data_IF_598030594932
#
_entry.id   IF_598030594932
#
_cell.length_a   1.000
_cell.length_b   1.000
_cell.length_c   1.000
_cell.angle_alpha   90.00
_cell.angle_beta   90.00
_cell.angle_gamma   90.00
#
_symmetry.space_group_name_H-M   'P 1'
#
loop_
_entity.id
_entity.type
_entity.pdbx_description
1 polymer ?
#
# COMPACT_ATOMS: atom_id res chain seq x y z
N UNK A 1 14.48 -25.23 9.22
CA UNK A 1 13.44 -23.28 9.69
C UNK A 1 11.69 -23.86 8.97
N UNK A 2 11.22 -23.44 9.82
CA UNK A 2 9.78 -23.64 9.92
C UNK A 2 9.22 -22.61 8.63
N UNK A 3 8.33 -22.79 8.05
CA UNK A 3 8.05 -22.04 6.50
C UNK A 3 6.83 -20.94 6.83
N UNK A 4 7.46 -19.83 7.22
CA UNK A 4 6.25 -18.97 7.39
C UNK A 4 5.21 -18.03 6.73
N UNK A 5 3.98 -17.62 6.78
CA UNK A 5 3.03 -17.70 5.86
C UNK A 5 2.25 -16.55 6.32
N UNK A 6 1.79 -15.86 5.39
CA UNK A 6 0.68 -14.36 5.57
C UNK A 6 -0.04 -14.19 4.27
N UNK A 7 -1.31 -13.95 4.42
CA UNK A 7 -2.34 -13.71 4.18
C UNK A 7 -2.58 -12.02 4.11
N UNK A 8 -2.76 -11.43 3.48
CA UNK A 8 -3.38 -10.15 3.40
C UNK A 8 -4.51 -9.57 1.95
N UNK A 9 -5.25 -8.91 2.42
CA UNK A 9 -6.60 -8.67 1.56
C UNK A 9 -6.16 -7.24 1.40
N UNK A 10 -5.96 -6.72 0.10
CA UNK A 10 -5.84 -5.81 -0.64
C UNK A 10 -6.96 -4.50 -0.38
N UNK A 11 -6.67 -3.40 -0.73
CA UNK A 11 -7.76 -2.44 -1.34
C UNK A 11 -8.77 -2.61 -1.93
N UNK A 12 -8.12 -3.12 -3.35
CA UNK A 12 -9.05 -3.55 -4.50
C UNK A 12 -9.74 -4.92 -4.45
N UNK A 13 -9.58 -5.40 -3.10
CA UNK A 13 -10.77 -7.03 -2.88
C UNK A 13 -9.35 -7.74 -3.29
N UNK A 14 -8.13 -7.47 -4.11
CA UNK A 14 -7.67 -8.51 -4.07
C UNK A 14 -6.98 -9.39 -2.99
N UNK A 15 -6.50 -10.51 -2.76
CA UNK A 15 -6.06 -11.67 -1.79
C UNK A 15 -4.45 -12.16 -2.16
N UNK A 16 -3.64 -11.88 -1.08
CA UNK A 16 -1.88 -11.99 -1.57
C UNK A 16 -1.67 -13.01 -0.66
N UNK A 17 -1.22 -13.89 -0.95
CA UNK A 17 -0.16 -15.19 0.02
C UNK A 17 1.06 -15.07 -0.42
N UNK A 18 1.46 -14.81 0.69
CA UNK A 18 3.11 -14.80 0.68
C UNK A 18 3.70 -16.41 1.57
N UNK A 19 4.88 -17.31 1.28
CA UNK A 19 4.45 -18.21 1.83
C UNK A 19 6.52 -18.27 1.98
N UNK A 20 7.30 -19.27 2.38
CA UNK A 20 8.61 -19.13 2.57
C UNK A 20 9.29 -19.64 3.90
N UNK A 21 10.60 -19.53 3.36
CA UNK A 21 11.69 -19.87 4.50
C UNK A 21 12.00 -18.33 4.73
N UNK A 22 11.13 -17.19 4.98
CA UNK A 22 12.08 -15.63 4.93
C UNK A 22 10.51 -15.58 6.43
N UNK A 23 11.44 -14.93 7.05
CA UNK A 23 10.44 -13.72 8.47
C UNK A 23 9.10 -13.12 7.52
N UNK A 24 8.26 -13.29 7.72
CA UNK A 24 6.81 -12.42 7.22
C UNK A 24 5.75 -11.93 8.46
N UNK A 25 6.08 -11.49 9.54
CA UNK A 25 5.82 -11.74 10.79
C UNK A 25 5.05 -10.00 10.68
N UNK A 26 6.21 -9.26 9.99
CA UNK A 26 5.52 -7.51 9.82
C UNK A 26 4.87 -7.44 9.47
N UNK A 27 3.30 -6.69 9.86
CA UNK A 27 2.42 -6.70 8.82
C UNK A 27 2.37 -5.77 7.45
N UNK A 28 1.59 -6.24 6.67
CA UNK A 28 1.30 -5.88 5.51
C UNK A 28 0.56 -4.32 5.50
N UNK A 29 1.05 -3.36 4.34
CA UNK A 29 0.15 -2.45 3.92
C UNK A 29 -0.26 -2.30 2.83
N UNK A 30 -1.56 -2.22 2.12
CA UNK A 30 -1.92 -1.63 1.03
C UNK A 30 -2.26 -0.31 0.66
N UNK A 31 -2.39 -0.16 -0.42
CA UNK A 31 -2.31 1.23 -1.41
C UNK A 31 -2.80 1.57 -2.55
N UNK A 32 -3.84 2.64 -2.70
CA UNK A 32 -4.85 2.63 -3.60
C UNK A 32 -5.17 3.73 -4.39
N UNK A 33 -5.40 3.95 -5.25
CA UNK A 33 -6.06 5.56 -5.75
C UNK A 33 -6.90 5.34 -6.58
N UNK A 34 -7.94 6.04 -5.89
CA UNK A 34 -9.61 6.18 -6.47
C UNK A 34 -10.01 7.34 -6.80
N UNK A 35 -10.34 7.36 -8.16
CA UNK A 35 -10.87 8.36 -8.57
C UNK A 35 -12.08 9.19 -8.01
N UNK A 36 -12.44 10.56 -7.28
CA UNK A 36 -13.48 10.32 -6.90
C UNK A 36 -13.83 11.63 -7.10
N UNK A 37 -15.13 12.17 -7.25
CA UNK A 37 -15.76 13.55 -7.65
C UNK A 37 -14.26 14.52 -8.39
N UNK A 38 -14.11 13.57 -9.63
CA UNK A 38 -13.01 14.09 -10.22
C UNK A 38 -11.73 14.44 -9.98
N UNK A 39 -11.38 14.42 -8.71
CA UNK A 39 -10.23 14.38 -8.12
C UNK A 39 -9.33 12.95 -7.73
N UNK A 40 -8.06 12.55 -7.70
CA UNK A 40 -7.34 11.14 -7.40
C UNK A 40 -7.08 11.16 -6.06
N UNK A 41 -6.71 10.46 -5.59
CA UNK A 41 -7.15 10.56 -3.87
C UNK A 41 -6.31 8.92 -3.83
N UNK A 42 -5.54 8.81 -2.82
CA UNK A 42 -4.86 8.03 -2.53
C UNK A 42 -5.22 7.47 -1.28
N UNK A 43 -5.30 6.11 -0.52
CA UNK A 43 -5.71 5.55 -0.09
C UNK A 43 -4.61 4.55 0.85
N UNK A 44 -4.14 4.65 1.95
CA UNK A 44 -3.43 3.59 2.31
C UNK A 44 -3.76 2.82 3.65
N UNK A 45 -3.62 1.64 3.80
CA UNK A 45 -4.45 0.66 4.73
C UNK A 45 -3.13 -0.43 5.69
N UNK A 46 -3.56 -0.48 6.79
CA UNK A 46 -2.65 -1.32 7.41
C UNK A 46 -3.03 -1.97 8.95
N UNK A 47 -2.08 -2.36 10.15
CA UNK A 47 -2.71 -2.39 11.43
C UNK A 47 -3.62 -0.88 11.72
N UNK A 48 -4.31 -1.38 13.09
CA UNK A 48 -5.52 -0.13 13.54
C UNK A 48 -4.40 0.60 14.06
N UNK A 49 -3.15 0.62 14.60
CA UNK A 49 -2.57 1.68 14.89
C UNK A 49 -1.56 2.83 13.69
N UNK A 50 -1.88 2.27 12.70
CA UNK A 50 -1.62 2.82 11.25
C UNK A 50 -0.95 4.75 11.60
N UNK A 51 -2.51 4.80 11.16
CA UNK A 51 -3.29 6.37 11.54
C UNK A 51 -2.42 7.01 12.86
N UNK A 52 -2.49 6.22 13.79
CA UNK A 52 -1.57 7.08 15.04
C UNK A 52 -0.29 6.89 14.94
N UNK A 53 0.30 5.97 14.03
CA UNK A 53 1.75 6.10 13.63
C UNK A 53 1.86 6.96 12.20
N UNK A 54 0.85 7.29 11.92
CA UNK A 54 1.59 8.40 10.73
C UNK A 54 0.99 9.91 11.71
N UNK A 55 0.09 9.73 11.85
CA UNK A 55 0.13 11.22 13.17
C UNK A 55 0.91 11.72 14.16
N UNK A 56 1.94 10.89 14.33
CA UNK A 56 3.16 11.13 15.24
C UNK A 56 4.13 11.50 14.75
N UNK A 57 4.34 10.88 13.15
CA UNK A 57 5.31 11.16 12.20
C UNK A 57 4.81 12.64 11.69
N UNK A 58 4.12 13.13 11.79
CA UNK A 58 3.77 14.56 11.41
C UNK A 58 3.70 15.60 12.24
N UNK A 59 4.04 14.90 13.53
CA UNK A 59 3.89 15.71 14.57
C UNK A 59 2.73 16.33 15.38
N UNK A 60 1.92 15.69 15.13
CA UNK A 60 0.02 16.19 14.77
C UNK A 60 -0.61 15.32 15.88
N UNK A 61 -0.70 15.64 17.06
CA UNK A 61 -1.05 15.54 18.83
C UNK A 61 -2.37 14.41 19.11
N UNK A 62 -3.51 15.47 17.75
CA UNK A 62 -4.90 15.22 18.51
C UNK A 62 -5.86 15.37 17.30
N UNK A 63 -6.93 14.90 17.08
CA UNK A 63 -7.75 15.24 15.76
C UNK A 63 -8.64 16.13 16.37
N UNK A 64 -9.06 16.80 15.20
CA UNK A 64 -10.06 17.92 15.43
C UNK A 64 -11.61 17.54 15.27
N UNK A 65 -11.62 16.33 14.83
CA UNK A 65 -12.78 15.68 14.47
C UNK A 65 -13.08 14.32 15.02
N UNK A 66 -13.92 13.62 15.83
CA UNK A 66 -13.91 12.23 15.83
C UNK A 66 -15.33 12.29 15.48
N UNK A 67 -16.05 10.29 14.41
CA UNK A 67 -16.85 10.29 14.32
C UNK A 67 -16.98 9.28 14.12
N UNK A 68 -18.33 8.27 14.52
CA UNK A 68 -18.37 7.12 14.13
C UNK A 68 -18.98 6.72 12.41
N UNK A 69 -18.19 6.00 11.80
CA UNK A 69 -18.82 5.98 10.25
C UNK A 69 -18.17 4.68 9.76
N UNK A 70 -18.95 4.41 8.71
CA UNK A 70 -18.76 2.69 8.50
C UNK A 70 -18.67 1.82 9.49
N UNK A 71 -19.35 1.53 10.53
CA UNK A 71 -18.59 0.94 11.85
C UNK A 71 -17.49 0.85 12.10
N UNK A 72 -16.52 1.52 12.10
CA UNK A 72 -15.68 2.14 12.92
C UNK A 72 -15.81 3.37 13.14
N UNK A 73 -14.19 3.98 13.44
CA UNK A 73 -13.97 5.42 14.31
C UNK A 73 -13.11 6.28 13.17
N UNK A 74 -13.58 7.62 12.78
CA UNK A 74 -13.33 8.57 11.56
C UNK A 74 -12.83 10.24 12.56
N UNK A 75 -11.35 9.61 12.41
CA UNK A 75 -10.90 11.12 12.93
C UNK A 75 -9.87 11.92 11.93
N UNK A 76 -10.49 12.83 12.33
CA UNK A 76 -9.68 14.25 11.26
C UNK A 76 -8.88 14.98 12.08
N UNK A 77 -7.83 15.03 11.21
CA UNK A 77 -6.74 15.82 11.85
C UNK A 77 -5.93 16.77 10.98
N UNK A 78 -6.07 18.07 11.35
CA UNK A 78 -6.11 19.20 10.53
C UNK A 78 -3.99 19.75 10.91
N UNK A 79 -3.44 19.75 10.16
CA UNK A 79 -2.00 20.14 10.26
C UNK A 79 -1.84 21.68 9.14
N UNK A 80 -0.79 22.70 9.86
CA UNK A 80 -0.02 23.94 9.21
C UNK A 80 0.91 23.27 8.18
N UNK A 81 1.26 23.40 7.19
CA UNK A 81 2.47 23.22 6.33
C UNK A 81 2.99 23.79 5.76
N UNK A 82 3.98 24.59 5.77
CA UNK A 82 4.51 25.82 4.52
C UNK A 82 5.38 25.38 3.87
N UNK A 83 4.64 25.74 2.69
CA UNK A 83 6.20 25.15 1.62
C UNK A 83 7.30 25.50 1.34
N UNK A 84 8.08 24.74 1.31
CA UNK A 84 9.85 25.61 1.44
C UNK A 84 9.69 26.86 0.60
N UNK A 85 9.66 26.20 -0.74
CA UNK A 85 10.46 27.18 -1.49
C UNK A 85 9.36 29.04 -2.02
N UNK A 86 7.97 28.41 -1.65
CA UNK A 86 7.17 29.82 -1.89
C UNK A 86 6.59 30.24 -0.89
N UNK A 87 6.58 29.35 0.30
CA UNK A 87 6.38 30.26 1.61
C UNK A 87 4.26 29.81 1.77
N UNK A 88 4.18 29.47 1.18
CA UNK A 88 2.52 28.78 0.92
C UNK A 88 2.38 28.27 2.36
N UNK A 89 1.15 28.61 2.66
CA UNK A 89 0.93 27.96 4.26
C UNK A 89 0.03 26.68 3.79
N UNK A 90 -0.03 25.46 3.70
CA UNK A 90 -1.11 24.25 3.32
C UNK A 90 -1.65 24.03 4.66
N UNK A 91 -3.13 23.87 4.30
CA UNK A 91 -3.97 22.85 5.59
C UNK A 91 -4.15 21.61 5.03
N UNK A 92 -3.27 20.61 5.04
CA UNK A 92 -4.03 19.39 4.73
C UNK A 92 -4.48 18.65 5.95
N UNK A 93 -5.16 17.72 5.92
CA UNK A 93 -5.97 16.64 6.49
C UNK A 93 -5.97 15.44 6.09
N UNK A 94 -4.97 15.02 7.57
CA UNK A 94 -4.96 13.87 7.65
C UNK A 94 -6.50 12.77 8.22
N UNK A 95 -6.74 11.97 7.10
CA UNK A 95 -7.82 10.89 7.60
C UNK A 95 -8.00 9.86 8.26
N UNK A 96 -8.11 9.70 9.08
CA UNK A 96 -7.80 8.35 9.21
C UNK A 96 -9.04 7.60 10.02
N UNK A 97 -9.12 6.49 9.13
CA UNK A 97 -10.30 5.25 9.89
C UNK A 97 -10.21 4.71 10.34
N UNK A 98 -10.55 4.19 11.49
CA UNK A 98 -9.83 2.64 12.27
C UNK A 98 -11.07 1.71 12.89
N UNK A 99 -10.74 0.53 12.36
CA UNK A 99 -11.75 -0.25 12.45
C UNK A 99 -11.37 -1.11 13.78
N UNK A 100 -11.54 -2.74 14.07
CA UNK A 100 -11.34 -3.36 14.88
C UNK A 100 -9.29 -3.66 14.80
N UNK A 101 -9.26 -4.22 13.47
CA UNK A 101 -7.58 -4.47 13.31
C UNK A 101 -7.17 -3.66 12.54
N UNK A 102 -8.00 -3.18 11.58
CA UNK A 102 -6.99 -2.47 10.57
C UNK A 102 -7.37 -1.07 10.50
N UNK A 103 -6.82 0.28 10.10
CA UNK A 103 -7.19 1.53 9.50
C UNK A 103 -6.82 1.58 8.22
N UNK A 104 -7.54 2.27 7.39
CA UNK A 104 -7.35 3.65 6.28
C UNK A 104 -7.20 5.15 6.74
N UNK A 105 -6.15 5.04 5.90
CA UNK A 105 -5.33 6.74 6.26
C UNK A 105 -5.04 7.60 4.91
N UNK A 106 -5.89 8.49 4.60
CA UNK A 106 -5.45 9.62 3.81
C UNK A 106 -5.11 10.90 4.03
N UNK A 107 -4.12 11.62 3.11
CA UNK A 107 -4.03 12.82 3.14
C UNK A 107 -4.55 13.58 2.36
N UNK A 108 -5.47 14.52 2.54
CA UNK A 108 -5.83 15.63 1.82
C UNK A 108 -5.86 16.95 1.64
N UNK A 109 -5.50 17.72 0.67
CA UNK A 109 -5.52 19.45 0.35
C UNK A 109 -6.47 20.13 0.33
N UNK A 110 -6.95 21.34 0.35
CA UNK A 110 -8.44 22.14 0.04
C UNK A 110 -9.56 21.13 0.52
N UNK A 111 -9.65 20.52 1.00
CA UNK A 111 -11.44 20.05 1.57
C UNK A 111 -10.94 20.66 3.23
N UNK A 112 -12.26 20.07 3.61
CA UNK A 112 -13.26 20.52 4.51
C UNK A 112 -13.89 19.21 5.06
N UNK A 113 -14.17 19.05 6.77
CA UNK A 113 -15.03 17.79 6.90
C UNK A 113 -15.94 17.41 6.06
N UNK A 114 -16.65 18.19 5.60
CA UNK A 114 -18.00 17.59 5.06
C UNK A 114 -17.44 17.25 3.62
N UNK A 115 -16.80 17.44 2.88
CA UNK A 115 -15.97 16.99 1.92
C UNK A 115 -15.47 15.71 2.01
N UNK A 116 -14.72 15.60 2.96
CA UNK A 116 -14.41 13.95 3.42
C UNK A 116 -15.53 13.29 3.54
N UNK A 117 -16.18 13.49 4.33
CA UNK A 117 -17.83 12.49 4.39
C UNK A 117 -18.10 12.45 3.27
N UNK A 118 -18.72 12.96 2.14
CA UNK A 118 -18.83 13.17 0.79
C UNK A 118 -18.18 12.31 -0.05
N UNK A 119 -16.39 12.17 0.18
CA UNK A 119 -15.41 11.30 -0.41
C UNK A 119 -15.41 9.86 0.06
N UNK A 120 -15.58 10.10 1.55
CA UNK A 120 -15.44 8.72 2.15
C UNK A 120 -17.00 7.93 2.32
N UNK A 121 -18.43 8.70 1.40
CA UNK A 121 -19.69 8.07 1.42
C UNK A 121 -19.56 7.27 0.12
N UNK A 122 -18.23 7.76 -0.77
CA UNK A 122 -18.53 7.41 -2.09
C UNK A 122 -17.47 6.08 -2.23
N UNK A 123 -16.95 5.98 -1.28
CA UNK A 123 -16.35 4.49 -1.28
C UNK A 123 -16.55 3.75 0.23
N UNK A 124 -16.81 2.55 -0.13
CA UNK A 124 -17.78 1.61 0.99
C UNK A 124 -16.32 0.59 1.43
N UNK A 125 -16.15 1.22 2.75
CA UNK A 125 -14.81 0.56 3.77
C UNK A 125 -15.58 -0.87 4.13
N UNK A 126 -14.86 -2.07 4.10
CA UNK A 126 -15.51 -2.68 5.01
C UNK A 126 -13.95 -4.04 5.39
N UNK A 127 -14.06 -4.17 6.25
CA UNK A 127 -12.75 -4.55 7.15
C UNK A 127 -13.01 -6.00 7.25
N UNK A 128 -12.37 -6.85 7.25
CA UNK A 128 -11.85 -8.76 7.33
C UNK A 128 -10.75 -8.91 7.95
N UNK A 129 -10.71 -10.24 8.45
CA UNK A 129 -9.55 -10.60 9.62
C UNK A 129 -7.81 -10.05 8.68
N UNK A 130 -8.39 -10.48 6.91
CA UNK A 130 -6.90 -9.85 6.19
C UNK A 130 -6.28 -8.36 5.86
N UNK A 131 -7.41 -7.37 6.06
CA UNK A 131 -7.11 -6.31 5.91
C UNK A 131 -7.92 -5.84 5.44
N UNK A 132 -8.44 -4.23 4.61
CA UNK A 132 -9.39 -3.46 4.39
C UNK A 132 -9.70 -3.99 2.68
N UNK A 133 -10.97 -3.76 2.56
CA UNK A 133 -11.38 -3.39 0.96
C UNK A 133 -11.94 -2.04 1.17
N UNK A 134 -12.10 -1.80 -0.03
CA UNK A 134 -12.84 -0.19 -0.78
C UNK A 134 -13.98 -0.64 -1.69
N UNK A 135 -15.28 -0.71 -1.85
CA UNK A 135 -15.61 -0.41 -2.66
C UNK A 135 -16.27 1.00 -3.57
N UNK A 136 -15.49 1.44 -4.16
CA UNK A 136 -16.09 2.95 -5.14
C UNK A 136 -17.32 2.59 -5.80
N UNK A 137 -18.17 3.28 -5.59
CA UNK A 137 -20.07 3.65 -6.16
C UNK A 137 -19.41 4.65 -7.44
N UNK A 138 -19.63 3.80 -8.48
CA UNK A 138 -19.57 4.41 -9.90
C UNK A 138 -20.87 5.57 -10.30
N UNK A 139 -22.04 5.26 -9.47
CA UNK A 139 -23.40 5.85 -9.20
C UNK A 139 -22.50 7.63 -8.76
N UNK A 140 -21.76 7.36 -7.89
CA UNK A 140 -21.35 8.47 -7.08
C UNK A 140 -20.13 8.95 -7.81
N UNK A 141 -19.80 8.54 -9.04
CA UNK A 141 -18.34 8.83 -9.62
C UNK A 141 -17.22 8.85 -9.09
N UNK A 142 -17.29 7.86 -8.28
CA UNK A 142 -16.04 6.99 -7.65
C UNK A 142 -15.78 5.42 -8.65
N UNK A 143 -14.35 5.40 -8.68
CA UNK A 143 -13.74 4.18 -8.98
C UNK A 143 -12.01 4.16 -9.07
N UNK A 144 -11.75 2.85 -8.78
CA UNK A 144 -10.42 2.69 -8.82
C UNK A 144 -9.52 3.20 -10.72
N UNK A 145 -8.61 3.64 -10.04
CA UNK A 145 -7.88 4.68 -10.72
C UNK A 145 -6.50 3.10 -11.24
N UNK A 146 -6.52 2.22 -10.22
CA UNK A 146 -4.86 1.56 -10.68
C UNK A 146 -5.38 0.36 -9.66
N UNK A 147 -4.88 -0.84 -9.80
CA UNK A 147 -5.06 -1.89 -8.96
C UNK A 147 -4.44 -1.28 -7.63
N UNK A 148 -4.70 -2.34 -6.40
CA UNK A 148 -4.14 -1.93 -5.42
C UNK A 148 -3.16 -2.24 -4.88
N UNK A 149 -1.79 -1.71 -4.83
CA UNK A 149 -0.19 -2.50 -4.34
C UNK A 149 -0.20 -2.77 -2.91
N UNK A 150 0.51 -3.99 -2.36
CA UNK A 150 0.67 -4.31 -1.47
C UNK A 150 2.31 -3.98 -0.67
N UNK A 151 2.45 -3.43 0.39
CA UNK A 151 3.14 -3.20 0.61
C UNK A 151 3.90 -4.33 1.77
N UNK A 152 4.91 -4.69 2.10
CA UNK A 152 5.47 -5.93 2.71
C UNK A 152 7.26 -5.78 3.09
N UNK A 153 7.21 -5.13 4.17
CA UNK A 153 8.68 -5.85 4.77
C UNK A 153 9.17 -6.53 5.37
N UNK A 154 10.23 -7.45 4.52
CA UNK A 154 10.80 -8.79 4.63
C UNK A 154 12.03 -8.41 4.90
N UNK A 155 12.61 -8.81 6.56
CA UNK A 155 13.61 -8.85 6.81
C UNK A 155 14.52 -9.33 6.07
N UNK A 156 15.58 -8.94 6.11
CA UNK A 156 17.17 -9.85 5.46
C UNK A 156 16.78 -10.02 3.90
N UNK A 157 15.75 -9.38 3.41
CA UNK A 157 15.07 -9.40 2.03
C UNK A 157 14.91 -8.14 1.52
N UNK A 158 14.33 -7.13 2.29
CA UNK A 158 13.88 -5.86 2.18
C UNK A 158 12.47 -5.70 1.48
N UNK A 159 11.93 -4.42 0.97
CA UNK A 159 10.89 -3.82 0.70
C UNK A 159 9.72 -4.88 -0.28
N UNK A 160 9.09 -5.77 -0.26
CA UNK A 160 8.49 -6.00 -1.04
C UNK A 160 6.86 -5.22 -1.82
N UNK A 161 7.06 -4.95 -3.10
CA UNK A 161 5.52 -3.70 -3.50
C UNK A 161 5.19 -5.17 -4.81
N UNK A 162 3.88 -5.08 -4.12
CA UNK A 162 3.28 -6.43 -4.66
C UNK A 162 1.96 -5.94 -5.42
N UNK A 163 1.38 -5.79 -6.80
CA UNK A 163 0.51 -5.33 -7.06
C UNK A 163 -0.16 -6.68 -8.55
N UNK A 164 -1.21 -7.12 -8.75
CA UNK A 164 -1.88 -7.25 -9.82
C UNK A 164 -0.49 -7.05 -10.87
N UNK A 165 -0.40 -7.84 -11.86
CA UNK A 165 0.03 -8.13 -13.12
C UNK A 165 -0.82 -6.97 -13.87
N UNK A 166 -0.33 -6.11 -15.13
CA UNK A 166 -1.05 -5.21 -15.48
C UNK A 166 -0.30 -5.36 -17.10
N UNK A 167 -0.66 -4.91 -18.29
CA UNK A 167 0.01 -4.59 -19.56
C UNK A 167 1.24 -3.42 -19.51
N UNK A 168 1.09 -2.62 -18.60
CA UNK A 168 2.07 -1.68 -18.44
C UNK A 168 3.19 -2.04 -17.94
N UNK A 169 3.02 -2.96 -17.09
CA UNK A 169 3.88 -3.53 -16.29
C UNK A 169 4.83 -4.86 -17.07
N UNK A 170 3.93 -5.28 -17.79
CA UNK A 170 4.83 -6.14 -19.30
C UNK A 170 5.45 -5.08 -19.90
N UNK A 171 4.62 -4.03 -20.70
CA UNK A 171 6.02 -3.29 -21.63
C UNK A 171 7.17 -2.80 -20.67
N UNK A 172 6.97 -2.67 -19.62
CA UNK A 172 8.53 -2.38 -18.48
C UNK A 172 9.32 -3.31 -18.38
N UNK A 173 9.32 -4.52 -19.23
CA UNK A 173 10.44 -5.53 -18.85
C UNK A 173 11.54 -4.90 -19.51
N UNK A 174 12.87 -5.59 -19.47
CA UNK A 174 13.80 -5.41 -19.73
C UNK A 174 13.76 -6.73 -21.00
N UNK A 175 14.54 -5.99 -22.09
CA UNK A 175 14.11 -7.14 -23.21
C UNK A 175 15.27 -8.32 -23.21
N UNK A 176 15.66 -8.87 -22.00
CA UNK A 176 16.96 -9.66 -21.62
C UNK A 176 15.76 -10.56 -20.97
N UNK A 177 16.29 -12.10 -21.01
CA UNK A 177 15.35 -13.01 -19.79
C UNK A 177 16.20 -13.27 -18.44
N UNK A 178 15.15 -12.72 -17.84
CA UNK A 178 15.24 -13.08 -15.95
C UNK A 178 15.80 -14.21 -15.49
N UNK A 179 15.90 -14.67 -14.22
CA UNK A 179 16.26 -15.63 -13.54
C UNK A 179 15.01 -16.47 -13.44
N UNK A 180 14.82 -17.64 -13.69
CA UNK A 180 13.90 -18.06 -13.08
C UNK A 180 13.75 -18.50 -11.62
N UNK A 181 12.60 -18.43 -11.20
CA UNK A 181 12.64 -18.56 -9.36
C UNK A 181 10.99 -19.21 -9.24
N UNK A 182 10.63 -19.75 -8.14
CA UNK A 182 9.90 -20.43 -7.52
C UNK A 182 8.12 -19.83 -8.52
N UNK A 183 8.02 -18.40 -8.25
CA UNK A 183 7.39 -17.34 -8.46
C UNK A 183 7.02 -17.25 -9.89
N UNK A 184 8.11 -16.91 -10.47
CA UNK A 184 8.13 -16.78 -11.99
C UNK A 184 9.21 -16.00 -12.70
N UNK A 185 9.58 -15.20 -13.35
CA UNK A 185 10.61 -14.74 -13.37
C UNK A 185 11.33 -13.52 -12.84
N UNK A 186 12.71 -13.77 -12.34
CA UNK A 186 12.96 -12.43 -11.09
C UNK A 186 14.29 -11.33 -12.14
N UNK A 187 13.86 -10.33 -12.42
CA UNK A 187 15.25 -8.90 -13.45
C UNK A 187 15.31 -8.40 -12.10
N UNK A 188 16.81 -7.92 -12.61
CA UNK A 188 18.01 -6.89 -11.88
C UNK A 188 17.60 -5.42 -12.19
N UNK A 189 17.44 -4.50 -12.31
CA UNK A 189 17.41 -3.02 -12.41
C UNK A 189 18.48 -2.36 -11.29
N UNK A 190 18.25 -0.71 -11.82
CA UNK A 190 19.37 -0.21 -11.00
C UNK A 190 18.05 1.51 -11.14
N UNK A 191 18.16 1.82 -9.60
CA UNK A 191 17.79 3.25 -9.73
C UNK A 191 18.05 4.41 -10.16
N UNK A 192 17.70 5.82 -9.96
CA UNK A 192 18.62 6.58 -10.26
C UNK A 192 19.75 6.89 -9.38
N UNK A 193 19.82 6.56 -8.22
CA UNK A 193 20.38 6.84 -7.13
C UNK A 193 21.82 5.73 -7.41
N UNK A 194 21.37 4.93 -8.44
CA UNK A 194 22.47 3.50 -8.52
C UNK A 194 22.51 2.66 -7.63
N UNK A 195 21.18 2.56 -6.60
CA UNK A 195 21.03 1.56 -5.76
C UNK A 195 20.08 0.40 -7.14
N UNK A 196 20.27 -1.07 -6.66
CA UNK A 196 19.95 -1.77 -7.02
C UNK A 196 18.47 -2.31 -6.48
N UNK A 197 17.77 -2.78 -7.69
CA UNK A 197 16.23 -2.93 -7.10
C UNK A 197 15.96 -4.40 -7.99
N UNK A 198 15.11 -5.02 -8.10
CA UNK A 198 14.40 -6.40 -8.38
C UNK A 198 13.23 -6.32 -8.87
N UNK A 199 12.94 -6.84 -9.80
CA UNK A 199 11.54 -7.30 -10.20
C UNK A 199 11.33 -8.67 -10.54
N UNK A 200 10.12 -9.03 -9.74
CA UNK A 200 9.65 -11.03 -9.83
C UNK A 200 8.35 -10.67 -10.68
N UNK A 201 8.35 -11.11 -11.81
CA UNK A 201 7.15 -11.29 -12.98
C UNK A 201 6.56 -12.13 -12.91
N UNK A 202 5.25 -12.13 -12.50
CA UNK A 202 4.39 -13.87 -12.75
C UNK A 202 3.61 -13.74 -13.67
N UNK A 203 2.76 -14.55 -13.71
CA UNK A 203 1.71 -14.88 -14.44
C UNK A 203 0.22 -13.53 -14.18
N UNK A 204 0.18 -13.87 -13.06
CA UNK A 204 -0.68 -12.99 -12.02
C UNK A 204 0.06 -12.04 -11.15
N UNK A 205 1.12 -11.98 -10.49
CA UNK A 205 1.64 -10.98 -9.72
C UNK A 205 2.89 -10.40 -10.44
N UNK A 206 2.99 -8.67 -9.97
CA UNK A 206 4.04 -8.40 -10.31
C UNK A 206 4.55 -7.67 -8.88
N UNK A 207 5.96 -7.86 -8.55
CA UNK A 207 6.28 -7.52 -7.39
C UNK A 207 7.88 -6.72 -7.54
N UNK A 208 7.96 -5.70 -6.99
CA UNK A 208 8.48 -4.73 -6.89
C UNK A 208 9.75 -5.34 -5.81
N UNK A 209 11.18 -5.54 -5.72
CA UNK A 209 11.71 -5.63 -4.06
C UNK A 209 13.05 -4.78 -4.33
N UNK A 210 12.32 -3.73 -3.26
CA UNK A 210 13.78 -2.51 -3.08
C UNK A 210 14.64 -3.26 -1.75
N UNK A 211 15.66 -3.67 -1.91
CA UNK A 211 16.86 -4.01 -0.62
C UNK A 211 17.20 -2.74 -0.21
N UNK A 212 16.90 -2.98 1.60
CA UNK A 212 17.10 -2.44 2.61
C UNK A 212 18.76 -2.10 3.08
N UNK A 213 18.92 -1.30 3.75
CA UNK A 213 20.68 -1.28 4.25
C UNK A 213 21.10 -2.12 4.90
N UNK A 214 20.48 -3.26 5.34
CA UNK A 214 20.38 -4.59 5.96
C UNK A 214 20.94 -6.10 5.18
N UNK A 215 20.02 -5.41 3.50
CA UNK A 215 19.84 -6.65 2.68
C UNK A 215 20.97 -6.82 2.27
N UNK A 216 21.48 -8.14 1.92
CA UNK A 216 22.70 -8.92 0.82
C UNK A 216 22.31 -8.61 -0.14
N UNK A 217 22.39 -7.85 -0.98
CA UNK A 217 22.01 -7.61 -3.11
C UNK A 217 22.28 -8.84 -3.22
N UNK A 218 23.09 -10.00 -2.88
CA UNK A 218 24.05 -10.73 -3.89
C UNK A 218 22.74 -12.61 -3.27
N UNK A 219 22.17 -12.37 -2.28
CA UNK A 219 21.55 -13.40 -1.46
C UNK A 219 19.98 -13.12 -1.76
N UNK A 220 20.15 -11.79 -2.69
CA UNK A 220 18.22 -11.33 -2.79
C UNK A 220 17.74 -12.93 -3.76
N UNK A 221 18.64 -12.96 -5.06
CA UNK A 221 17.99 -13.97 -5.87
C UNK A 221 17.94 -15.95 -5.11
N UNK A 222 18.53 -16.01 -4.59
CA UNK A 222 18.39 -17.12 -3.83
C UNK A 222 17.05 -16.64 -2.53
N UNK A 223 17.55 -15.81 -1.32
CA UNK A 223 16.16 -15.16 -0.84
C UNK A 223 14.78 -15.40 -1.82
N UNK A 224 14.62 -14.60 -2.94
CA UNK A 224 13.20 -15.03 -3.44
C UNK A 224 12.96 -16.49 -4.19
N UNK A 225 13.87 -17.08 -4.38
CA UNK A 225 13.56 -18.33 -4.94
C UNK A 225 13.18 -19.34 -4.12
N UNK A 226 13.25 -18.94 -2.72
CA UNK A 226 12.49 -19.27 -1.45
C UNK A 226 10.96 -18.61 -1.22
N UNK A 227 10.71 -17.93 -1.89
CA UNK A 227 9.15 -16.88 -1.57
C UNK A 227 8.67 -17.10 -2.61
N UNK A 228 7.59 -18.04 -2.27
CA UNK A 228 6.19 -18.00 -3.24
C UNK A 228 5.29 -17.08 -2.81
N UNK A 229 4.76 -17.19 -3.99
CA UNK A 229 4.16 -15.57 -4.34
C UNK A 229 2.64 -16.10 -5.10
N UNK A 230 1.42 -15.83 -4.31
CA UNK A 230 0.13 -16.23 -5.19
C UNK A 230 -1.09 -15.30 -4.75
N UNK A 231 -1.83 -14.75 -5.70
CA UNK A 231 -2.85 -13.89 -6.08
C UNK A 231 -3.83 -14.74 -6.34
N UNK A 232 -5.47 -14.25 -5.19
CA UNK A 232 -7.13 -14.42 -5.79
C UNK A 232 -7.35 -13.15 -5.67
N UNK A 233 -8.90 -13.30 -6.61
CA UNK A 233 -9.74 -11.78 -6.71
C UNK A 233 -10.88 -12.60 -5.69
#
# INVERSE_FOLDING_TARGET
>A
MVASFVTHRALDGGTYHLEGDVDLQAPCTSAVEVVAGGRLVEFTSGPASLGDDVAASLGIGSPDSELTFQKGTLRIFQSDEREPRSGLVERPLLVVWRGERHALVTRLYGLGVAEVLGLLRSVRIAESEHGLTLQPDPSAGSAFARPATVIKEVPGLGLLELSRRTKEHTAQLPPWKGVAVASGELFRDTLSDGSPFFVLSSTEIWATLVPLASTSVERVPELVGRLALRHTR
#
